data_IF_448740372861
#
_entry.id   IF_448740372861
#
_cell.length_a   1.000
_cell.length_b   1.000
_cell.length_c   1.000
_cell.angle_alpha   90.00
_cell.angle_beta   90.00
_cell.angle_gamma   90.00
#
_symmetry.space_group_name_H-M   'P 1'
#
loop_
_entity.id
_entity.type
_entity.pdbx_description
1 polymer ?
#
# COMPACT_ATOMS: atom_id res chain seq x y z
N UNK A 1 33.90 85.49 4.94
CA UNK A 1 34.32 84.95 5.72
C UNK A 1 33.82 83.84 6.39
N UNK A 2 33.45 82.18 5.87
CA UNK A 2 32.96 81.22 7.00
C UNK A 2 31.43 81.22 6.38
N UNK A 3 31.03 79.93 6.74
CA UNK A 3 30.48 78.75 6.53
C UNK A 3 29.72 79.07 7.95
N UNK A 4 28.39 78.14 7.91
CA UNK A 4 27.81 77.31 7.43
C UNK A 4 26.49 77.27 7.56
N UNK A 5 25.58 76.58 7.23
CA UNK A 5 25.28 75.72 6.20
C UNK A 5 24.17 74.91 6.63
N UNK A 6 23.39 73.92 5.64
CA UNK A 6 22.63 72.65 5.78
C UNK A 6 21.09 72.72 6.16
N UNK A 7 20.12 71.88 5.91
CA UNK A 7 19.96 70.62 5.04
C UNK A 7 18.44 70.46 4.57
N UNK A 8 17.89 70.41 3.61
CA UNK A 8 16.14 69.49 3.19
C UNK A 8 16.89 67.97 2.65
N UNK A 9 16.79 67.23 3.10
CA UNK A 9 17.25 65.31 2.16
C UNK A 9 16.34 65.11 1.42
N UNK A 10 16.73 65.09 -0.10
CA UNK A 10 15.65 64.75 -0.94
C UNK A 10 15.96 62.95 -1.19
N UNK A 11 15.06 62.71 -0.51
CA UNK A 11 15.28 60.78 -0.65
C UNK A 11 15.29 60.10 -2.28
N UNK A 12 16.40 59.62 -2.80
CA UNK A 12 16.55 58.98 -3.65
C UNK A 12 16.51 57.55 -3.60
N UNK A 13 15.58 56.74 -3.60
CA UNK A 13 15.40 55.29 -3.88
C UNK A 13 16.02 54.58 -5.06
N UNK A 14 17.45 54.27 -5.25
CA UNK A 14 17.73 53.41 -6.48
C UNK A 14 16.80 51.74 -6.05
N UNK A 15 16.53 51.57 -7.55
CA UNK A 15 15.44 50.25 -7.42
C UNK A 15 17.01 49.11 -7.42
N UNK A 16 17.20 48.33 -6.92
CA UNK A 16 17.83 47.15 -7.33
C UNK A 16 16.59 46.01 -7.60
N UNK A 17 16.16 45.70 -9.04
CA UNK A 17 15.39 44.62 -9.60
C UNK A 17 16.39 43.12 -9.18
N UNK A 18 16.27 42.59 -8.15
CA UNK A 18 16.75 41.37 -8.40
C UNK A 18 15.82 40.27 -9.14
N UNK A 19 16.06 40.11 -10.32
CA UNK A 19 15.57 39.05 -11.27
C UNK A 19 15.94 37.90 -10.48
N UNK A 20 14.95 37.30 -9.66
CA UNK A 20 15.24 35.62 -9.57
C UNK A 20 14.63 35.19 -10.54
N UNK A 21 16.16 34.41 -11.12
CA UNK A 21 15.58 33.58 -12.54
C UNK A 21 14.35 32.67 -11.98
N UNK A 22 13.61 32.60 -12.15
CA UNK A 22 12.49 31.23 -12.08
C UNK A 22 12.56 30.47 -13.04
N UNK A 23 13.70 29.78 -12.99
CA UNK A 23 13.52 28.27 -13.61
C UNK A 23 12.97 27.47 -12.48
N UNK A 24 11.90 26.92 -13.23
CA UNK A 24 10.83 25.82 -12.64
C UNK A 24 11.99 24.65 -12.59
N UNK A 25 12.26 24.40 -11.58
CA UNK A 25 12.40 23.54 -10.84
C UNK A 25 11.46 23.43 -10.29
N UNK A 26 10.88 21.99 -10.41
CA UNK A 26 9.31 21.34 -9.69
C UNK A 26 10.21 21.31 -8.05
N UNK A 27 9.89 21.53 -7.39
CA UNK A 27 10.43 21.79 -5.77
C UNK A 27 10.07 20.29 -5.13
N UNK A 28 11.39 19.15 -5.09
CA UNK A 28 10.52 18.07 -4.52
C UNK A 28 10.51 18.69 -2.53
N UNK A 29 9.70 18.01 -1.45
CA UNK A 29 9.72 17.78 -0.65
C UNK A 29 10.52 16.55 -0.13
N UNK A 30 11.32 16.89 1.19
CA UNK A 30 11.95 15.85 1.60
C UNK A 30 11.40 14.88 3.38
N UNK A 31 10.11 15.51 3.01
CA UNK A 31 9.32 15.03 4.36
C UNK A 31 8.05 16.23 4.53
N UNK A 32 8.04 16.60 5.76
CA UNK A 32 6.81 17.05 6.16
C UNK A 32 6.98 18.00 7.15
N UNK A 33 8.26 18.82 7.34
CA UNK A 33 8.83 19.49 8.04
C UNK A 33 8.08 20.78 8.02
N UNK A 34 7.88 21.37 6.86
CA UNK A 34 7.19 22.45 6.45
C UNK A 34 5.67 22.17 6.98
N UNK A 35 4.73 20.60 6.77
CA UNK A 35 3.38 20.77 7.19
C UNK A 35 3.01 21.02 8.57
N UNK A 36 1.77 21.30 8.37
CA UNK A 36 0.72 22.21 9.45
C UNK A 36 0.52 20.76 10.31
N UNK A 37 0.35 20.80 11.36
CA UNK A 37 -0.13 19.38 12.36
C UNK A 37 -1.26 19.25 11.90
N UNK A 38 -1.92 18.39 11.70
CA UNK A 38 -3.51 17.94 11.00
C UNK A 38 -4.21 17.04 11.99
N UNK A 39 -3.60 15.99 12.69
CA UNK A 39 -4.26 15.70 13.60
C UNK A 39 -3.50 15.58 15.68
N UNK A 40 -4.15 14.96 16.23
CA UNK A 40 -4.18 14.58 17.45
C UNK A 40 -3.94 13.24 18.09
N UNK A 41 -3.60 13.01 19.02
CA UNK A 41 -3.79 11.73 19.45
C UNK A 41 -5.33 12.18 20.61
N UNK A 42 -6.06 10.70 20.97
CA UNK A 42 -7.60 11.34 21.78
C UNK A 42 -7.67 9.71 22.02
N UNK A 43 -8.61 9.70 23.13
CA UNK A 43 -8.15 8.78 23.87
C UNK A 43 -10.07 8.07 23.73
N UNK A 44 -10.17 7.06 22.84
CA UNK A 44 -11.20 6.11 22.66
C UNK A 44 -11.29 4.78 23.31
N UNK A 45 -12.24 4.49 24.26
CA UNK A 45 -12.34 3.98 25.02
C UNK A 45 -11.00 3.58 25.83
N UNK A 46 -10.06 2.20 26.05
CA UNK A 46 -8.67 2.37 25.92
C UNK A 46 -7.99 2.85 25.14
N UNK A 47 -8.47 2.96 24.13
CA UNK A 47 -6.96 3.43 22.89
C UNK A 47 -6.54 4.88 22.74
N UNK A 48 -5.44 5.11 21.99
CA UNK A 48 -5.04 5.83 22.10
C UNK A 48 -4.77 6.23 20.16
N UNK A 49 -6.30 7.07 20.12
CA UNK A 49 -6.40 6.90 18.34
C UNK A 49 -6.06 8.26 17.76
N UNK A 50 -4.85 8.14 16.58
CA UNK A 50 -4.64 9.64 15.93
C UNK A 50 -5.90 10.25 14.94
N UNK A 51 -6.12 11.03 15.63
CA UNK A 51 -7.71 11.67 15.14
C UNK A 51 -6.98 13.09 14.08
N UNK A 52 -7.14 12.70 12.80
CA UNK A 52 -6.85 14.22 12.15
C UNK A 52 -8.55 14.95 11.38
N UNK A 53 -8.02 16.00 10.95
CA UNK A 53 -9.21 17.14 10.26
C UNK A 53 -8.35 17.36 8.90
N UNK A 54 -9.53 17.11 7.97
CA UNK A 54 -8.98 17.05 6.67
C UNK A 54 -8.86 18.71 6.33
N UNK A 55 -9.56 19.30 6.72
CA UNK A 55 -9.86 21.09 6.94
C UNK A 55 -8.27 21.41 7.08
N UNK A 56 -7.10 20.82 8.06
CA UNK A 56 -5.91 21.37 8.52
C UNK A 56 -4.69 20.56 7.14
N UNK A 57 -5.06 19.77 6.28
CA UNK A 57 -4.20 19.56 5.04
C UNK A 57 -3.77 20.48 4.26
N UNK A 58 -2.86 21.04 3.77
CA UNK A 58 -2.18 21.94 2.77
C UNK A 58 -2.13 21.18 1.40
N UNK A 59 -2.45 22.03 0.37
CA UNK A 59 -1.63 21.50 -0.88
C UNK A 59 -0.60 20.42 -1.05
N UNK A 60 -0.72 19.86 -2.37
CA UNK A 60 -0.40 18.53 -2.35
C UNK A 60 1.20 18.84 -2.28
N UNK A 61 1.75 18.61 -1.58
CA UNK A 61 3.36 18.00 -1.59
C UNK A 61 3.68 16.96 -2.73
N UNK A 62 5.25 17.38 -3.22
CA UNK A 62 5.86 16.71 -3.92
C UNK A 62 6.71 15.57 -3.22
N UNK A 63 5.94 14.80 -2.78
CA UNK A 63 7.02 13.62 -1.74
C UNK A 63 8.04 12.63 -2.97
N UNK A 64 9.03 12.39 -2.39
CA UNK A 64 10.30 11.10 -3.05
C UNK A 64 10.19 10.08 -2.45
N UNK A 65 10.05 9.11 -3.19
CA UNK A 65 10.12 7.53 -2.89
C UNK A 65 11.14 7.31 -1.78
N UNK A 66 12.14 7.95 -2.00
CA UNK A 66 13.10 8.10 -1.21
C UNK A 66 13.10 8.51 0.18
N UNK A 67 12.03 9.06 0.75
CA UNK A 67 11.65 9.54 2.08
C UNK A 67 11.04 8.20 2.55
N UNK A 68 10.55 7.62 2.06
CA UNK A 68 9.62 6.47 2.64
C UNK A 68 10.24 5.25 2.57
N UNK A 69 11.44 5.46 1.73
CA UNK A 69 12.40 3.58 1.73
C UNK A 69 13.63 3.75 1.49
N UNK A 70 13.95 2.61 1.85
CA UNK A 70 15.79 2.40 1.28
C UNK A 70 16.03 2.48 -0.34
N UNK A 71 16.91 2.32 -0.53
CA UNK A 71 17.33 2.12 -2.20
C UNK A 71 17.13 0.62 -2.95
N UNK A 72 16.31 0.50 -4.02
CA UNK A 72 15.10 -0.38 -4.48
C UNK A 72 16.70 -1.89 -4.98
N UNK A 73 16.27 -2.85 -4.71
CA UNK A 73 16.39 -3.97 -5.64
C UNK A 73 15.66 -3.93 -7.40
N UNK A 74 15.92 -4.28 -7.96
CA UNK A 74 15.33 -4.40 -9.48
C UNK A 74 15.61 -5.65 -9.76
N UNK A 75 14.90 -6.41 -9.93
CA UNK A 75 14.84 -8.11 -10.06
C UNK A 75 14.26 -8.11 -11.26
N UNK A 76 15.00 -9.01 -12.32
CA UNK A 76 14.51 -9.24 -13.29
C UNK A 76 14.03 -10.50 -13.13
N UNK A 77 12.79 -11.24 -13.39
CA UNK A 77 12.23 -12.28 -13.53
C UNK A 77 12.34 -13.17 -14.34
N UNK A 78 12.58 -14.53 -14.41
CA UNK A 78 13.23 -15.58 -15.04
C UNK A 78 11.89 -15.79 -16.04
N UNK A 79 12.51 -15.38 -17.29
CA UNK A 79 12.08 -15.60 -18.95
C UNK A 79 11.86 -16.75 -19.29
N UNK A 80 11.86 -17.77 -18.69
CA UNK A 80 11.27 -19.48 -19.18
C UNK A 80 9.57 -19.58 -19.43
N UNK A 81 8.86 -20.13 -20.59
CA UNK A 81 7.50 -19.82 -20.61
C UNK A 81 6.99 -20.49 -19.41
N UNK A 82 7.43 -21.03 -18.30
CA UNK A 82 6.95 -21.69 -17.21
C UNK A 82 6.40 -20.81 -16.19
N UNK A 83 7.49 -19.66 -16.24
CA UNK A 83 7.65 -18.44 -15.34
C UNK A 83 7.21 -17.22 -15.32
N UNK A 84 6.45 -17.15 -17.05
CA UNK A 84 5.67 -15.60 -17.30
C UNK A 84 4.85 -15.12 -16.54
N UNK A 85 4.73 -13.82 -15.92
CA UNK A 85 3.54 -13.76 -15.23
C UNK A 85 3.39 -12.09 -15.51
N UNK A 86 2.32 -11.19 -15.90
CA UNK A 86 1.90 -9.85 -16.59
C UNK A 86 1.78 -9.58 -14.46
N UNK A 87 1.62 -7.83 -14.71
CA UNK A 87 1.21 -7.34 -13.70
C UNK A 87 0.59 -7.63 -12.55
N UNK A 88 0.41 -7.52 -11.50
CA UNK A 88 -0.15 -7.85 -10.25
C UNK A 88 0.43 -7.74 -9.19
N UNK A 89 -0.06 -8.93 -8.50
CA UNK A 89 0.41 -8.50 -6.69
C UNK A 89 1.77 -8.98 -6.63
N UNK A 90 2.61 -9.09 -5.63
CA UNK A 90 3.70 -9.68 -5.31
C UNK A 90 3.82 -9.71 -3.81
N UNK A 91 3.83 -11.08 -2.94
CA UNK A 91 3.59 -11.08 -1.64
C UNK A 91 5.47 -11.27 -1.85
N UNK A 92 5.98 -10.56 -0.37
CA UNK A 92 7.91 -10.52 -0.36
C UNK A 92 7.97 -11.30 1.02
N UNK A 93 8.61 -12.46 1.17
CA UNK A 93 9.57 -12.79 1.83
C UNK A 93 11.43 -12.36 2.10
N UNK A 94 12.19 -12.83 3.34
CA UNK A 94 13.14 -12.55 2.98
C UNK A 94 14.09 -13.31 1.80
N UNK A 95 13.74 -14.32 1.58
CA UNK A 95 14.42 -15.33 0.30
C UNK A 95 13.25 -15.36 -0.99
N UNK A 96 12.02 -15.29 -1.09
CA UNK A 96 11.52 -15.47 -1.80
C UNK A 96 10.30 -14.32 -2.19
N UNK A 97 9.81 -14.62 -3.62
CA UNK A 97 9.14 -13.65 -4.22
C UNK A 97 7.69 -14.64 -4.91
N UNK A 98 6.46 -14.18 -3.91
CA UNK A 98 5.77 -14.69 -4.48
C UNK A 98 4.39 -13.77 -5.32
N UNK A 99 4.42 -14.28 -6.97
CA UNK A 99 4.14 -13.45 -7.59
C UNK A 99 2.31 -14.06 -8.34
N UNK A 100 1.02 -12.57 -8.37
CA UNK A 100 0.34 -13.48 -8.90
C UNK A 100 -0.50 -12.34 -10.15
N UNK A 101 -1.62 -12.83 -10.50
CA UNK A 101 -2.46 -11.77 -10.66
C UNK A 101 -3.90 -12.46 -11.14
N UNK A 102 -4.86 -11.59 -11.26
CA UNK A 102 -6.23 -11.85 -11.40
C UNK A 102 -6.87 -12.37 -12.62
N UNK A 103 -5.34 -12.72 -13.75
CA UNK A 103 -5.89 -13.32 -15.35
C UNK A 103 -5.91 -14.83 -15.16
N UNK A 104 -6.95 -15.31 -14.20
CA UNK A 104 -6.72 -17.08 -13.92
C UNK A 104 -5.06 -17.48 -14.10
N UNK A 105 -4.22 -17.11 -14.13
CA UNK A 105 -3.08 -18.00 -13.44
C UNK A 105 -2.78 -18.23 -12.09
N UNK A 106 -2.17 -19.22 -11.73
CA UNK A 106 -1.42 -19.74 -10.64
C UNK A 106 -0.26 -18.95 -9.89
N UNK A 107 -0.63 -18.65 -8.89
CA UNK A 107 0.64 -18.52 -8.32
C UNK A 107 2.14 -18.45 -9.19
N UNK A 108 3.24 -17.98 -8.95
CA UNK A 108 4.53 -17.88 -9.40
C UNK A 108 5.48 -18.01 -8.13
N UNK A 109 6.07 -18.77 -7.60
CA UNK A 109 7.40 -18.79 -6.94
C UNK A 109 8.56 -18.73 -7.35
N UNK A 110 9.29 -17.22 -6.83
CA UNK A 110 10.69 -17.14 -7.42
C UNK A 110 11.21 -16.91 -5.87
N UNK A 111 13.17 -16.91 -6.71
CA UNK A 111 14.04 -16.43 -5.61
C UNK A 111 14.18 -14.71 -5.42
N UNK A 112 14.48 -14.61 -4.80
CA UNK A 112 15.03 -12.90 -4.57
C UNK A 112 15.85 -12.61 -5.59
N UNK A 113 16.53 -13.40 -6.59
CA UNK A 113 17.13 -13.16 -7.69
C UNK A 113 16.29 -13.10 -8.81
N UNK A 114 14.74 -13.34 -8.73
CA UNK A 114 14.19 -13.70 -9.93
C UNK A 114 13.95 -14.85 -10.77
N UNK A 115 15.00 -16.04 -10.33
CA UNK A 115 15.02 -17.20 -10.85
C UNK A 115 13.29 -17.82 -10.31
N UNK A 116 12.66 -18.61 -10.95
CA UNK A 116 11.83 -19.17 -11.28
C UNK A 116 11.95 -20.69 -10.40
N UNK A 117 11.29 -20.70 -9.13
CA UNK A 117 11.21 -22.53 -8.54
C UNK A 117 10.44 -23.27 -8.84
N UNK A 118 8.90 -22.15 -8.90
CA UNK A 118 7.77 -23.91 -9.23
C UNK A 118 6.49 -23.12 -8.92
N UNK A 119 5.60 -23.81 -9.86
CA UNK A 119 4.16 -23.27 -9.73
C UNK A 119 2.95 -23.26 -8.23
N UNK A 120 2.72 -22.90 -7.38
CA UNK A 120 1.77 -23.27 -6.38
C UNK A 120 0.58 -23.03 -6.68
N UNK A 121 -0.24 -24.68 -6.88
CA UNK A 121 -1.26 -24.95 -7.27
C UNK A 121 -2.01 -24.71 -8.79
N UNK A 122 -3.14 -24.60 -8.60
CA UNK A 122 -3.75 -24.64 -10.26
C UNK A 122 -4.70 -23.94 -10.05
N UNK A 123 -5.27 -23.02 -11.43
CA UNK A 123 -6.84 -22.45 -11.31
C UNK A 123 -7.72 -23.37 -11.89
N UNK A 124 -9.02 -23.58 -11.15
CA UNK A 124 -10.28 -24.45 -10.53
C UNK A 124 -10.60 -24.68 -9.32
N UNK A 125 -11.57 -25.55 -9.41
CA UNK A 125 -12.10 -26.27 -8.49
C UNK A 125 -12.38 -27.44 -7.75
N UNK A 126 -11.06 -28.34 -8.28
CA UNK A 126 -10.91 -29.51 -7.65
C UNK A 126 -9.99 -29.69 -5.92
N UNK A 127 -9.62 -30.52 -5.81
CA UNK A 127 -8.71 -30.36 -4.66
C UNK A 127 -7.45 -29.79 -4.84
N UNK A 128 -7.11 -28.64 -3.75
CA UNK A 128 -5.94 -28.02 -4.05
C UNK A 128 -5.98 -27.08 -5.16
N UNK A 129 -7.16 -26.34 -5.54
CA UNK A 129 -7.19 -25.53 -7.10
C UNK A 129 -7.92 -24.04 -6.43
N UNK A 130 -7.53 -23.07 -7.01
CA UNK A 130 -8.11 -21.94 -6.82
C UNK A 130 -8.89 -21.12 -7.74
N UNK A 131 -9.87 -20.44 -7.56
CA UNK A 131 -10.32 -19.24 -8.76
C UNK A 131 -9.56 -17.97 -8.46
N UNK A 132 -10.16 -17.15 -7.94
CA UNK A 132 -10.02 -15.82 -7.37
C UNK A 132 -9.18 -16.26 -6.02
N UNK A 133 -8.01 -15.39 -5.86
CA UNK A 133 -7.30 -15.36 -4.62
C UNK A 133 -8.09 -13.83 -3.84
N UNK A 134 -8.27 -13.92 -2.16
CA UNK A 134 -8.35 -12.60 -1.61
C UNK A 134 -7.12 -12.56 -1.06
N UNK A 135 -7.02 -13.13 0.01
CA UNK A 135 -5.51 -12.69 0.42
C UNK A 135 -4.56 -14.21 0.96
N UNK A 136 -2.94 -14.08 0.95
CA UNK A 136 -2.08 -15.16 0.95
C UNK A 136 -0.78 -14.68 1.74
N UNK A 137 0.13 -15.63 2.38
CA UNK A 137 1.49 -15.06 3.02
C UNK A 137 1.90 -16.10 3.07
N UNK A 138 3.41 -15.75 2.56
CA UNK A 138 4.90 -16.59 3.01
C UNK A 138 4.95 -16.75 4.29
N UNK A 139 5.60 -17.93 4.40
CA UNK A 139 5.80 -18.80 5.95
C UNK A 139 7.15 -19.41 5.76
N UNK A 140 8.47 -18.75 5.78
CA UNK A 140 9.49 -19.18 5.09
C UNK A 140 9.85 -20.32 6.21
N UNK A 141 10.43 -19.55 7.48
CA UNK A 141 10.94 -20.18 8.38
C UNK A 141 9.85 -21.51 8.44
N UNK A 142 8.96 -21.99 7.95
CA UNK A 142 7.75 -23.29 8.58
C UNK A 142 8.11 -24.12 7.13
N UNK A 143 8.47 -23.51 5.75
CA UNK A 143 8.39 -23.86 4.61
C UNK A 143 6.89 -24.12 3.97
N UNK A 144 6.36 -22.75 4.13
CA UNK A 144 4.31 -22.79 4.06
C UNK A 144 4.33 -21.58 3.10
N UNK A 145 2.98 -21.93 2.37
CA UNK A 145 2.55 -20.73 1.59
C UNK A 145 0.91 -21.06 1.76
N UNK A 146 0.54 -19.81 2.62
CA UNK A 146 -1.25 -20.04 2.83
C UNK A 146 -1.59 -18.70 2.04
N UNK A 147 -3.07 -19.86 1.13
CA UNK A 147 -3.86 -18.89 0.31
C UNK A 147 -5.02 -19.36 1.03
N UNK A 148 -6.21 -18.36 0.58
CA UNK A 148 -7.36 -17.95 0.79
C UNK A 148 -8.47 -17.31 -0.45
N UNK A 149 -8.87 -18.26 -0.82
CA UNK A 149 -9.87 -18.19 -1.93
C UNK A 149 -10.95 -17.43 -1.69
N UNK A 150 -11.23 -16.02 -2.78
CA UNK A 150 -12.35 -16.07 -2.53
C UNK A 150 -13.74 -16.73 -2.60
N UNK A 151 -14.26 -16.10 -1.24
CA UNK A 151 -15.43 -17.14 -0.81
C UNK A 151 -14.98 -18.37 -0.12
N UNK A 152 -14.01 -18.34 0.38
CA UNK A 152 -13.70 -19.68 0.76
C UNK A 152 -14.58 -20.24 2.56
N UNK A 153 -14.35 -21.56 2.30
CA UNK A 153 -14.68 -22.33 4.06
C UNK A 153 -13.20 -22.78 4.38
N UNK A 154 -12.05 -22.56 3.84
CA UNK A 154 -10.66 -23.18 3.93
C UNK A 154 -9.42 -22.17 3.61
N UNK A 155 -8.59 -22.22 4.30
CA UNK A 155 -7.11 -21.66 3.82
C UNK A 155 -6.81 -23.12 2.99
N UNK A 156 -6.15 -22.74 2.01
CA UNK A 156 -5.11 -23.65 0.84
C UNK A 156 -3.73 -23.54 1.31
N UNK A 157 -3.08 -24.51 1.73
CA UNK A 157 -1.54 -24.75 2.39
C UNK A 157 -0.70 -25.53 1.37
N UNK A 158 0.69 -24.90 1.13
CA UNK A 158 1.84 -25.77 0.12
C UNK A 158 2.92 -25.32 0.80
N UNK A 159 3.61 -26.38 0.37
CA UNK A 159 5.03 -26.13 1.05
C UNK A 159 5.80 -25.19 -0.09
N UNK A 160 7.31 -24.53 0.02
CA UNK A 160 8.02 -23.78 -0.87
C UNK A 160 7.92 -24.39 -2.13
N UNK A 161 7.89 -25.88 -2.24
CA UNK A 161 7.93 -26.30 -3.66
C UNK A 161 7.15 -26.91 -4.33
N UNK A 162 5.77 -26.51 -3.86
CA UNK A 162 4.41 -26.14 -4.80
C UNK A 162 3.94 -27.47 -4.05
N UNK A 163 4.48 -28.73 -3.14
CA UNK A 163 3.70 -29.46 -2.65
C UNK A 163 2.19 -29.19 -1.79
N UNK A 164 1.48 -29.85 -2.12
CA UNK A 164 -0.13 -28.95 -0.73
C UNK A 164 0.11 -29.77 0.20
N UNK A 165 -0.34 -29.08 1.02
CA UNK A 165 -0.34 -29.68 2.73
C UNK A 165 -1.92 -29.85 2.96
N UNK A 166 -1.94 -30.33 4.61
CA UNK A 166 -3.19 -30.58 5.00
C UNK A 166 -3.79 -29.23 5.04
N UNK A 167 -5.18 -28.51 4.34
CA UNK A 167 -6.41 -27.56 4.28
C UNK A 167 -6.01 -27.11 6.00
N UNK A 168 -6.56 -25.80 6.12
CA UNK A 168 -6.84 -25.31 7.28
C UNK A 168 -8.22 -24.95 7.28
N UNK A 169 -9.22 -25.67 7.64
CA UNK A 169 -11.06 -25.50 7.24
C UNK A 169 -11.15 -24.04 8.51
N UNK A 170 -12.22 -23.61 7.32
CA UNK A 170 -12.06 -21.82 8.55
C UNK A 170 -13.62 -22.42 9.74
N UNK A 171 -13.69 -21.81 10.28
CA UNK A 171 -14.84 -22.26 11.58
C UNK A 171 -15.78 -20.92 10.80
N UNK A 172 -15.96 -20.31 10.36
CA UNK A 172 -16.64 -19.40 9.53
C UNK A 172 -16.46 -19.21 7.88
N UNK A 173 -17.49 -19.21 6.99
CA UNK A 173 -16.95 -18.88 5.64
C UNK A 173 -16.69 -17.32 5.65
N UNK A 174 -15.60 -17.23 4.68
CA UNK A 174 -14.94 -15.87 4.85
C UNK A 174 -15.35 -15.57 3.54
N UNK A 175 -16.32 -14.36 2.76
CA UNK A 175 -16.76 -14.40 1.95
C UNK A 175 -15.82 -13.17 1.23
N UNK A 176 -14.97 -12.47 2.04
CA UNK A 176 -13.80 -11.36 2.05
C UNK A 176 -13.13 -11.51 3.22
N UNK A 177 -12.08 -11.79 3.49
CA UNK A 177 -11.18 -11.86 4.35
C UNK A 177 -9.83 -11.80 4.20
N UNK A 178 -9.07 -11.04 5.60
CA UNK A 178 -7.50 -11.25 5.63
C UNK A 178 -7.42 -12.26 6.67
N UNK A 179 -6.22 -12.96 6.74
CA UNK A 179 -5.86 -13.56 7.85
C UNK A 179 -4.46 -13.25 8.51
N UNK A 180 -4.01 -14.23 9.84
CA UNK A 180 -2.72 -13.65 10.13
C UNK A 180 -2.57 -15.13 10.66
N UNK A 181 -1.04 -16.07 10.21
CA UNK A 181 -0.99 -17.40 10.60
C UNK A 181 0.10 -17.54 11.62
N UNK A 182 -0.18 -18.13 13.22
CA UNK A 182 0.82 -18.31 13.82
C UNK A 182 1.06 -19.92 14.47
N UNK A 183 1.96 -20.10 13.88
CA UNK A 183 2.67 -21.35 13.50
C UNK A 183 3.20 -22.41 14.89
N UNK A 184 3.37 -21.47 15.71
CA UNK A 184 3.80 -21.64 17.41
C UNK A 184 2.82 -21.93 18.00
N UNK A 185 1.57 -21.54 17.95
CA UNK A 185 0.20 -21.84 18.79
C UNK A 185 -0.75 -22.99 17.50
N UNK A 186 -0.26 -23.08 16.27
CA UNK A 186 -0.92 -23.59 15.35
C UNK A 186 -2.36 -23.14 15.17
N UNK A 187 -2.48 -21.89 15.31
CA UNK A 187 -3.79 -20.99 14.87
C UNK A 187 -3.42 -19.77 14.18
N UNK A 188 -4.71 -19.78 13.62
CA UNK A 188 -5.07 -18.57 12.67
C UNK A 188 -5.67 -17.45 13.37
N UNK A 189 -5.88 -16.61 13.08
CA UNK A 189 -6.66 -14.93 13.39
C UNK A 189 -7.12 -14.31 12.03
N UNK A 190 -8.47 -14.57 11.56
CA UNK A 190 -8.80 -13.73 10.81
C UNK A 190 -10.00 -12.75 10.85
N UNK A 191 -10.10 -12.16 9.86
CA UNK A 191 -10.59 -10.60 9.85
C UNK A 191 -11.51 -10.43 8.69
N UNK A 192 -12.48 -10.24 8.45
CA UNK A 192 -13.53 -10.46 7.27
C UNK A 192 -14.09 -8.77 6.90
N UNK A 193 -14.43 -8.87 5.68
CA UNK A 193 -15.42 -8.09 5.44
C UNK A 193 -16.88 -8.26 6.51
N UNK A 194 -17.73 -8.18 7.53
CA UNK A 194 -18.47 -8.38 8.47
C UNK A 194 -20.43 -8.01 7.68
N UNK A 195 -20.51 -8.92 6.72
CA UNK A 195 -21.77 -8.41 6.01
C UNK A 195 -23.04 -8.73 6.89
N UNK A 196 -24.29 -8.08 6.74
CA UNK A 196 -25.26 -8.57 7.14
C UNK A 196 -25.50 -9.68 7.79
N UNK A 197 -25.88 -10.14 8.95
CA UNK A 197 -25.77 -11.36 10.18
C UNK A 197 -24.87 -12.41 10.14
N UNK A 198 -23.68 -11.86 9.77
CA UNK A 198 -22.49 -12.40 9.95
C UNK A 198 -21.98 -12.73 11.54
N UNK A 199 -21.99 -13.59 12.20
CA UNK A 199 -22.00 -14.01 13.60
C UNK A 199 -20.76 -12.94 14.27
N UNK A 200 -19.42 -12.59 13.02
CA UNK A 200 -18.08 -12.45 13.58
C UNK A 200 -17.34 -10.85 12.38
N UNK A 201 -16.69 -10.34 13.14
CA UNK A 201 -15.80 -9.32 11.86
C UNK A 201 -14.32 -9.99 11.89
N UNK A 202 -14.08 -10.64 13.91
CA UNK A 202 -12.88 -11.32 14.18
C UNK A 202 -12.67 -12.38 14.67
N UNK A 203 -12.30 -13.57 14.11
CA UNK A 203 -11.99 -14.17 15.21
C UNK A 203 -10.43 -15.11 15.38
N UNK A 204 -9.89 -15.96 16.31
CA UNK A 204 -8.99 -16.93 16.23
C UNK A 204 -9.59 -17.79 16.12
N UNK A 205 -9.08 -19.11 15.99
CA UNK A 205 -9.27 -20.74 15.84
C UNK A 205 -7.93 -21.46 15.56
N UNK A 206 -8.22 -22.79 15.72
CA UNK A 206 -6.81 -23.48 15.75
C UNK A 206 -6.85 -24.09 14.61
N UNK A 207 -6.27 -24.59 14.18
CA UNK A 207 -5.58 -25.35 12.56
C UNK A 207 -7.02 -26.69 12.19
N UNK A 208 -7.43 -26.85 13.28
CA UNK A 208 -8.74 -27.77 12.83
C UNK A 208 -10.04 -27.33 12.65
N UNK A 209 -10.40 -26.03 12.76
CA UNK A 209 -11.81 -24.91 12.61
C UNK A 209 -12.20 -24.73 13.88
N UNK A 210 -11.46 -24.93 15.37
CA UNK A 210 -12.18 -24.97 16.34
C UNK A 210 -11.93 -23.66 16.65
N UNK A 211 -12.99 -22.66 16.54
CA UNK A 211 -12.97 -21.26 17.39
C UNK A 211 -12.58 -21.23 18.92
N UNK A 212 -11.03 -20.36 18.41
CA UNK A 212 -10.68 -19.86 20.16
C UNK A 212 -11.36 -18.92 20.70
N UNK A 213 -11.91 -17.91 20.14
CA UNK A 213 -12.68 -16.23 20.16
C UNK A 213 -12.97 -15.62 18.95
N UNK A 214 -13.87 -14.50 19.00
CA UNK A 214 -14.08 -13.92 18.11
C UNK A 214 -15.01 -12.87 18.63
N UNK A 215 -14.75 -11.35 17.85
CA UNK A 215 -15.48 -10.51 17.83
C UNK A 215 -16.96 -10.61 17.02
N UNK A 216 -17.67 -10.18 17.56
CA UNK A 216 -19.44 -9.73 17.17
C UNK A 216 -19.14 -8.12 16.14
N UNK A 217 -19.65 -8.38 14.55
CA UNK A 217 -20.07 -6.90 13.87
C UNK A 217 -19.56 -5.83 14.12
N UNK A 218 -20.94 -5.21 15.47
CA UNK A 218 -21.44 -4.56 15.96
C UNK A 218 -21.43 -3.21 15.40
N UNK A 219 -20.89 -1.88 15.40
CA UNK A 219 -20.82 -1.17 14.38
C UNK A 219 -19.90 -0.99 13.00
N UNK A 220 -19.28 -2.10 13.25
CA UNK A 220 -18.30 -2.41 12.14
C UNK A 220 -18.84 -2.93 10.66
N UNK A 221 -20.51 -3.96 10.93
CA UNK A 221 -21.29 -4.55 9.82
C UNK A 221 -21.07 -3.58 8.94
N UNK A 222 -20.90 -3.97 7.55
CA UNK A 222 -21.54 -3.59 6.58
C UNK A 222 -22.72 -3.97 5.27
N UNK A 223 -23.16 -3.17 4.78
CA UNK A 223 -23.85 -3.76 3.98
C UNK A 223 -23.78 -4.86 2.59
N UNK A 224 -24.76 -5.76 2.43
CA UNK A 224 -23.87 -6.98 0.96
C UNK A 224 -23.51 -6.79 0.07
N UNK A 225 -23.04 -5.55 -0.59
CA UNK A 225 -22.20 -4.29 -1.32
C UNK A 225 -20.66 -5.69 -1.47
N UNK A 226 -20.69 -6.31 -2.71
CA UNK A 226 -19.07 -6.51 -2.91
C UNK A 226 -18.60 -5.81 -3.99
N UNK A 227 -18.29 -4.42 -3.84
CA UNK A 227 -17.64 -3.22 -3.84
C UNK A 227 -16.73 -2.66 -2.31
N UNK A 228 -17.54 -3.09 -1.21
CA UNK A 228 -16.77 -3.14 0.11
C UNK A 228 -15.82 -3.96 0.42
N UNK A 229 -14.86 -3.64 1.11
CA UNK A 229 -13.65 -4.32 0.78
C UNK A 229 -12.99 -4.46 2.18
N UNK A 230 -12.10 -5.40 2.63
CA UNK A 230 -11.15 -5.66 3.92
C UNK A 230 -10.08 -5.54 3.49
N UNK A 231 -9.30 -4.84 4.08
CA UNK A 231 -7.65 -5.08 3.30
C UNK A 231 -6.77 -5.17 4.71
N UNK A 232 -5.49 -4.98 4.70
CA UNK A 232 -4.19 -5.57 5.52
C UNK A 232 -3.26 -5.14 4.39
N UNK A 233 -2.15 -4.62 5.21
CA UNK A 233 -0.73 -4.48 4.34
C UNK A 233 0.34 -5.00 5.17
N UNK A 234 0.33 -4.86 6.31
CA UNK A 234 1.46 -6.39 7.24
C UNK A 234 2.58 -5.10 6.90
N UNK A 235 2.53 -3.76 6.78
CA UNK A 235 3.80 -2.94 6.76
C UNK A 235 4.77 -2.75 7.89
N UNK A 236 4.35 -3.10 9.14
CA UNK A 236 4.92 -2.94 10.50
C UNK A 236 5.14 -4.08 11.15
N UNK A 237 6.32 -4.67 11.37
CA UNK A 237 6.60 -6.35 11.34
C UNK A 237 5.86 -6.44 12.99
N UNK A 238 5.09 -7.50 12.75
CA UNK A 238 4.04 -8.15 14.10
C UNK A 238 2.59 -7.36 14.59
N UNK A 239 2.47 -6.66 13.53
CA UNK A 239 1.11 -5.99 13.56
C UNK A 239 0.39 -6.02 12.32
N UNK A 240 -0.61 -6.89 12.83
CA UNK A 240 -1.90 -6.90 11.96
C UNK A 240 -3.06 -5.94 11.86
N UNK A 241 -2.50 -5.34 10.78
CA UNK A 241 -3.37 -3.66 10.57
C UNK A 241 -4.37 -3.92 9.60
N UNK A 242 -5.15 -3.46 10.03
CA UNK A 242 -7.13 -4.04 8.89
C UNK A 242 -7.49 -2.32 8.90
N UNK A 243 -8.35 -2.52 7.63
CA UNK A 243 -9.32 -1.09 6.93
C UNK A 243 -10.28 -1.78 6.52
N UNK A 244 -11.35 -1.56 6.93
CA UNK A 244 -12.94 -2.23 5.95
C UNK A 244 -12.82 -1.04 5.32
N UNK A 245 -13.21 -0.97 4.17
CA UNK A 245 -13.85 -0.05 3.38
C UNK A 245 -15.37 -0.31 2.90
N UNK A 246 -15.89 0.93 3.18
CA UNK A 246 -17.59 0.82 3.11
C UNK A 246 -17.43 1.98 2.00
N UNK A 247 -17.93 1.12 0.52
CA UNK A 247 -18.51 2.00 -0.74
C UNK A 247 -20.03 2.46 -0.73
N UNK A 248 -20.32 1.46 -0.30
CA UNK A 248 -21.95 1.85 -0.31
C UNK A 248 -22.87 1.17 1.12
N UNK A 249 -23.68 2.42 2.20
CA UNK A 249 -23.14 4.20 1.63
C UNK A 249 -21.33 4.04 2.51
N UNK A 250 -21.08 5.17 2.39
CA UNK A 250 -19.88 5.39 3.32
C UNK A 250 -20.37 5.70 4.39
N UNK A 251 -19.23 6.06 5.39
CA UNK A 251 -19.24 6.36 6.76
C UNK A 251 -17.88 6.66 6.84
N UNK A 252 -18.19 7.55 8.62
CA UNK A 252 -16.75 7.30 9.09
C UNK A 252 -16.20 6.18 9.40
N UNK A 253 -14.91 5.86 9.22
CA UNK A 253 -14.41 4.51 9.72
C UNK A 253 -12.77 4.87 10.43
N UNK A 254 -12.33 3.43 10.50
CA UNK A 254 -10.92 4.16 11.26
C UNK A 254 -10.10 2.91 11.07
N UNK A 255 -8.82 3.15 10.77
CA UNK A 255 -7.81 2.16 10.26
C UNK A 255 -7.47 1.36 11.53
N UNK A 256 -7.45 0.33 12.02
CA UNK A 256 -7.65 -1.08 13.18
C UNK A 256 -6.28 -1.66 13.34
N UNK A 257 -6.24 -2.66 14.84
CA UNK A 257 -5.40 -3.30 14.65
C UNK A 257 -5.83 -4.58 15.07
N UNK A 258 -5.58 -5.75 14.65
CA UNK A 258 -6.30 -6.99 15.63
C UNK A 258 -5.15 -7.49 16.34
N UNK A 259 -5.35 -7.44 17.70
CA UNK A 259 -4.66 -7.99 18.86
C UNK A 259 -5.57 -9.32 19.04
N UNK A 260 -4.92 -10.57 17.94
CA UNK A 260 -5.13 -11.68 17.96
C UNK A 260 -5.58 -12.53 19.09
N UNK A 261 -4.05 -11.91 20.36
CA UNK A 261 -3.89 -12.94 21.54
C UNK A 261 -5.14 -12.54 22.78
N UNK A 262 -5.41 -11.50 22.32
CA UNK A 262 -5.83 -10.77 23.41
C UNK A 262 -7.94 -11.00 22.57
N UNK A 263 -8.07 -11.39 21.61
CA UNK A 263 -8.99 -11.12 20.84
C UNK A 263 -9.48 -9.55 20.57
N UNK A 264 -8.85 -8.57 20.39
CA UNK A 264 -8.90 -7.38 21.06
C UNK A 264 -8.61 -6.59 19.00
N UNK A 265 -9.87 -5.59 18.38
CA UNK A 265 -10.03 -5.14 17.33
C UNK A 265 -9.87 -3.26 18.06
N UNK A 266 -8.61 -2.78 17.50
CA UNK A 266 -8.17 -1.71 18.27
C UNK A 266 -8.45 -0.59 17.35
N UNK A 267 -8.35 0.67 17.11
CA UNK A 267 -8.68 1.71 16.54
C UNK A 267 -7.34 2.70 16.66
N UNK A 268 -6.42 3.12 15.25
CA UNK A 268 -4.89 3.34 15.86
C UNK A 268 -4.89 5.12 14.65
N UNK A 269 -6.02 5.12 13.80
CA UNK A 269 -6.16 6.18 12.87
C UNK A 269 -7.60 6.13 12.40
N UNK A 270 -7.51 7.75 12.46
CA UNK A 270 -9.16 8.43 11.82
C UNK A 270 -8.72 9.40 10.92
N UNK A 271 -9.57 9.45 9.73
CA UNK A 271 -9.97 10.94 9.23
C UNK A 271 -11.30 11.93 9.32
N UNK A 272 -11.30 12.93 10.02
CA UNK A 272 -12.47 13.74 9.80
C UNK A 272 -12.73 14.27 8.46
N UNK A 273 -13.29 13.68 7.94
CA UNK A 273 -13.34 14.31 6.39
C UNK A 273 -14.76 15.39 6.24
N UNK A 274 -14.47 16.52 5.23
CA UNK A 274 -15.31 17.76 5.26
C UNK A 274 -16.36 17.40 4.57
N UNK A 275 -16.93 16.95 3.64
CA UNK A 275 -17.46 16.75 2.58
C UNK A 275 -18.64 15.26 3.45
N UNK A 276 -19.84 15.61 2.88
CA UNK A 276 -21.13 15.09 2.55
C UNK A 276 -21.64 15.03 1.83
N UNK A 277 -21.66 13.53 1.00
CA UNK A 277 -21.95 11.91 1.62
C UNK A 277 -19.84 12.28 1.70
N UNK A 278 -19.71 11.96 3.02
CA UNK A 278 -18.11 11.10 2.52
C UNK A 278 -17.73 10.47 1.70
N UNK A 279 -16.24 11.24 1.39
CA UNK A 279 -15.91 10.31 -0.14
C UNK A 279 -15.08 8.73 0.31
N UNK A 280 -15.21 7.57 -0.32
CA UNK A 280 -14.38 6.82 -0.47
C UNK A 280 -13.17 6.09 -0.07
N UNK A 281 -12.87 5.84 1.23
CA UNK A 281 -11.71 6.20 1.80
C UNK A 281 -10.95 5.00 2.23
N UNK A 282 -9.70 5.09 1.95
CA UNK A 282 -8.49 3.85 2.66
C UNK A 282 -7.85 3.86 3.47
N UNK A 283 -7.29 3.19 4.50
CA UNK A 283 -6.16 3.99 4.93
C UNK A 283 -4.64 2.66 5.17
N UNK A 284 -3.90 2.84 4.96
CA UNK A 284 -2.20 2.16 5.18
C UNK A 284 -1.60 2.47 6.54
N UNK A 285 -1.00 1.46 6.96
CA UNK A 285 0.10 2.21 8.05
C UNK A 285 1.51 1.71 7.65
N UNK A 286 1.75 2.34 7.49
CA UNK A 286 3.70 2.44 7.69
C UNK A 286 4.26 2.46 8.58
N UNK A 287 5.54 2.11 8.51
CA UNK A 287 6.27 2.29 10.33
C UNK A 287 5.89 3.77 10.82
N UNK A 288 6.35 4.55 10.32
CA UNK A 288 6.46 6.10 10.91
C UNK A 288 4.81 7.09 10.47
N UNK A 289 4.50 6.67 9.16
CA UNK A 289 3.44 6.93 8.71
C UNK A 289 2.12 6.69 8.88
N UNK A 290 1.23 7.66 8.74
CA UNK A 290 -0.04 6.92 8.22
C UNK A 290 -0.57 7.58 6.65
N UNK A 291 -0.74 6.18 5.81
CA UNK A 291 -1.68 7.15 4.41
C UNK A 291 -2.56 6.65 4.46
N UNK A 292 -3.30 7.58 3.89
CA UNK A 292 -4.80 7.23 3.38
C UNK A 292 -5.33 8.18 1.92
N UNK A 293 -6.09 7.00 1.33
CA UNK A 293 -6.77 7.82 0.05
C UNK A 293 -8.14 8.12 0.12
N UNK A 294 -8.75 8.85 -0.52
CA UNK A 294 -10.16 9.58 -0.81
C UNK A 294 -10.53 9.39 -2.05
N UNK A 295 -11.57 9.10 -2.44
CA UNK A 295 -12.22 9.01 -3.94
C UNK A 295 -13.72 9.19 -4.16
N UNK A 296 -14.04 9.41 -5.46
CA UNK A 296 -15.63 9.49 -5.11
C UNK A 296 -15.94 8.56 -6.41
N UNK A 297 -17.35 8.14 -6.29
CA UNK A 297 -18.01 7.66 -7.37
C UNK A 297 -18.41 8.56 -8.35
N UNK A 298 -17.97 7.81 -9.58
CA UNK A 298 -18.19 8.43 -11.02
C UNK A 298 -19.00 7.37 -11.92
N UNK A 299 -20.20 8.14 -12.07
CA UNK A 299 -21.36 7.40 -13.24
C UNK A 299 -20.31 7.30 -14.33
N UNK A 300 -20.43 5.95 -14.89
CA UNK A 300 -19.91 5.50 -16.21
C UNK A 300 -20.78 4.91 -17.28
N UNK A 301 -22.25 4.66 -16.79
CA UNK A 301 -22.85 4.21 -17.36
C UNK A 301 -24.20 4.04 -16.40
N UNK A 302 -25.45 3.82 -17.43
CA UNK A 302 -26.73 4.29 -16.31
C UNK A 302 -26.65 2.66 -15.08
N UNK A 303 -25.86 1.89 -15.22
CA UNK A 303 -25.69 0.95 -13.91
C UNK A 303 -24.59 0.91 -13.47
N UNK A 304 -23.76 1.58 -13.92
CA UNK A 304 -21.90 1.39 -13.49
C UNK A 304 -21.72 2.84 -12.93
N UNK A 305 -20.42 2.91 -12.09
CA UNK A 305 -19.90 3.74 -11.15
C UNK A 305 -18.65 3.32 -11.64
N UNK A 306 -17.17 3.91 -11.34
CA UNK A 306 -15.68 3.88 -11.31
C UNK A 306 -15.62 4.64 -10.08
N UNK A 307 -14.15 4.64 -9.78
CA UNK A 307 -13.38 5.73 -8.69
C UNK A 307 -13.39 6.89 -9.75
N UNK A 308 -13.65 8.35 -8.89
CA UNK A 308 -12.32 9.43 -9.47
C UNK A 308 -10.80 9.07 -9.20
N UNK A 309 -10.45 9.52 -9.61
CA UNK A 309 -8.82 9.83 -9.15
C UNK A 309 -8.95 9.98 -7.87
N UNK A 310 -8.02 9.40 -7.43
CA UNK A 310 -8.14 9.74 -5.68
C UNK A 310 -7.20 10.80 -5.12
N UNK A 311 -7.62 11.41 -4.54
CA UNK A 311 -6.38 12.26 -3.65
C UNK A 311 -5.89 11.50 -2.29
N UNK A 312 -4.45 11.50 -2.25
CA UNK A 312 -3.67 10.99 -1.40
C UNK A 312 -2.48 11.70 -0.38
N UNK A 313 -3.04 11.31 1.09
CA UNK A 313 -2.79 12.51 2.09
C UNK A 313 -1.80 11.31 2.77
N UNK A 314 -0.83 11.99 3.53
CA UNK A 314 0.19 11.01 4.65
C UNK A 314 0.41 12.27 5.64
N UNK A 315 0.09 11.23 6.92
CA UNK A 315 0.50 11.96 8.48
C UNK A 315 1.14 11.45 9.41
N UNK A 316 2.56 11.94 9.23
CA UNK A 316 3.57 11.16 10.74
C UNK A 316 2.63 11.34 11.78
N UNK A 317 3.04 10.00 12.57
CA UNK A 317 2.73 9.18 13.78
C UNK A 317 3.04 10.30 14.70
N UNK A 318 3.98 10.74 14.79
CA UNK A 318 4.86 10.99 16.32
C UNK A 318 4.39 12.24 16.33
N UNK A 319 4.85 13.58 15.13
CA UNK A 319 4.33 15.17 15.25
C UNK A 319 2.67 15.40 15.12
N UNK A 320 1.82 14.78 14.53
CA UNK A 320 0.53 14.58 13.67
C UNK A 320 0.56 15.76 12.43
N UNK A 321 1.87 15.75 11.64
CA UNK A 321 2.10 16.79 10.43
C UNK A 321 1.35 16.03 9.55
N UNK A 322 0.81 16.74 8.48
CA UNK A 322 0.09 16.04 7.56
C UNK A 322 -0.22 16.87 6.19
N UNK A 323 0.04 16.51 4.79
CA UNK A 323 -0.72 16.80 3.88
C UNK A 323 -0.83 16.55 2.98
N UNK A 324 -2.09 16.70 1.69
CA UNK A 324 -1.50 16.19 0.71
C UNK A 324 -0.42 15.87 -0.23
N UNK A 325 -0.06 14.86 -0.55
CA UNK A 325 0.82 14.30 -1.69
C UNK A 325 0.72 13.57 -2.77
N UNK A 326 1.77 13.62 -3.69
CA UNK A 326 2.18 13.13 -4.92
C UNK A 326 3.65 12.38 -4.63
N UNK A 327 3.24 10.96 -4.84
CA UNK A 327 4.46 10.10 -5.01
C UNK A 327 5.44 10.10 -5.88
N UNK A 328 6.64 10.28 -5.90
CA UNK A 328 7.73 10.24 -7.32
C UNK A 328 8.62 9.27 -6.78
N UNK A 329 9.24 8.74 -8.11
CA UNK A 329 9.70 7.32 -7.81
C UNK A 329 10.97 8.41 -8.33
N UNK A 330 12.28 8.55 -8.03
CA UNK A 330 13.29 9.57 -8.16
C UNK A 330 14.40 8.30 -8.48
N UNK A 331 14.29 7.09 -8.14
CA UNK A 331 15.03 6.01 -8.45
C UNK A 331 14.98 5.67 -9.84
N UNK A 332 13.38 6.15 -10.57
CA UNK A 332 13.35 5.80 -11.63
C UNK A 332 12.80 7.23 -12.62
N UNK A 333 14.10 8.24 -12.18
CA UNK A 333 13.71 9.38 -12.67
C UNK A 333 12.55 10.54 -12.79
N UNK A 334 12.46 10.50 -11.30
CA UNK A 334 11.35 11.74 -11.33
C UNK A 334 9.81 11.44 -11.83
N UNK A 335 9.50 10.42 -11.95
CA UNK A 335 8.38 10.12 -12.38
C UNK A 335 7.32 10.22 -11.71
N UNK A 336 5.96 10.39 -11.33
CA UNK A 336 4.86 10.21 -10.75
C UNK A 336 4.03 8.68 -10.51
N UNK A 337 3.96 8.21 -9.25
CA UNK A 337 3.03 7.09 -9.00
C UNK A 337 2.06 7.37 -8.51
N UNK A 338 1.37 6.78 -9.78
CA UNK A 338 -0.15 6.96 -9.96
C UNK A 338 -0.98 6.52 -8.66
N UNK A 339 -0.72 5.20 -8.70
CA UNK A 339 -1.65 4.66 -7.56
C UNK A 339 -0.68 4.16 -6.17
N UNK A 340 0.11 4.78 -5.38
CA UNK A 340 1.25 4.41 -4.78
C UNK A 340 0.75 3.67 -3.86
N UNK A 341 -0.75 3.73 -2.90
CA UNK A 341 -1.54 2.80 -2.29
C UNK A 341 -1.61 1.14 -2.24
N UNK A 342 -1.67 0.57 -3.51
CA UNK A 342 -1.47 -0.57 -3.62
C UNK A 342 0.14 -1.07 -4.11
N UNK A 343 1.19 0.07 -3.46
CA UNK A 343 2.72 -0.48 -3.76
C UNK A 343 3.00 -1.09 -2.43
N UNK A 344 2.50 -0.48 -1.37
CA UNK A 344 2.71 -0.56 0.08
C UNK A 344 2.74 -1.81 0.98
N UNK A 345 2.83 -3.00 0.52
CA UNK A 345 3.01 -4.05 1.69
C UNK A 345 3.94 -5.00 2.08
N UNK A 346 3.54 -5.86 2.73
CA UNK A 346 4.73 -6.30 3.56
C UNK A 346 6.03 -5.76 4.58
N UNK A 347 5.77 -4.79 4.61
CA UNK A 347 6.99 -3.52 4.82
C UNK A 347 7.95 -3.31 3.47
N UNK A 348 6.96 -3.35 2.36
CA UNK A 348 8.06 -2.53 1.36
C UNK A 348 7.16 -2.04 0.42
N UNK A 349 8.16 -0.99 -0.38
CA UNK A 349 7.08 -0.79 -1.62
C UNK A 349 7.49 -1.63 -2.63
N UNK A 350 6.61 -1.86 -3.57
CA UNK A 350 6.79 -2.95 -4.43
C UNK A 350 5.63 -2.78 -6.13
N UNK A 351 6.25 -2.25 -6.89
CA UNK A 351 6.48 -2.18 -8.46
C UNK A 351 6.43 -3.75 -8.81
N UNK A 352 5.19 -4.27 -9.14
CA UNK A 352 5.79 -5.23 -10.70
C UNK A 352 5.54 -4.82 -12.28
N UNK A 353 6.55 -4.63 -13.10
CA UNK A 353 6.12 -3.66 -14.31
C UNK A 353 6.87 -4.22 -15.26
N UNK A 354 5.86 -4.04 -16.40
CA UNK A 354 6.27 -4.83 -17.83
C UNK A 354 7.21 -4.51 -18.34
N UNK A 355 8.25 -5.20 -19.12
CA UNK A 355 9.81 -4.25 -19.63
C UNK A 355 9.29 -3.45 -20.98
N UNK A 356 8.12 -3.27 -21.33
CA UNK A 356 8.35 -2.45 -22.25
C UNK A 356 7.77 -0.94 -21.54
N UNK A 357 6.88 -0.78 -20.45
CA UNK A 357 6.29 0.29 -19.81
C UNK A 357 8.03 0.90 -18.95
N UNK A 358 8.61 -0.14 -18.60
CA UNK A 358 10.08 0.11 -17.93
C UNK A 358 10.88 1.00 -18.75
N UNK A 359 10.89 0.40 -19.54
CA UNK A 359 11.65 1.18 -20.89
C UNK A 359 11.07 2.30 -21.32
N UNK A 360 10.03 2.81 -21.21
CA UNK A 360 9.62 3.64 -21.73
C UNK A 360 9.76 4.85 -20.78
N UNK A 361 9.54 4.52 -19.62
CA UNK A 361 9.46 4.99 -18.42
C UNK A 361 11.33 6.05 -18.39
N UNK A 362 12.22 4.76 -18.47
CA UNK A 362 13.46 4.99 -18.49
C UNK A 362 14.09 6.38 -19.57
N UNK A 363 13.14 5.95 -20.89
CA UNK A 363 13.82 6.47 -21.96
C UNK A 363 13.17 7.63 -21.34
N UNK A 364 12.11 8.39 -21.38
CA UNK A 364 11.65 9.34 -20.56
C UNK A 364 11.98 10.44 -19.81
N UNK A 365 12.77 9.85 -18.79
CA UNK A 365 13.70 9.99 -17.48
C UNK A 365 15.17 10.44 -18.45
N UNK A 366 15.61 9.75 -19.14
CA UNK A 366 17.33 10.02 -19.84
C UNK A 366 16.76 11.40 -20.79
N UNK A 367 15.98 11.39 -21.39
CA UNK A 367 15.19 12.34 -22.37
C UNK A 367 15.04 14.06 -21.10
N UNK A 368 15.59 13.63 -20.24
CA UNK A 368 14.75 14.87 -19.61
C UNK A 368 16.16 15.38 -18.61
N UNK A 369 15.95 16.85 -18.02
CA UNK A 369 16.86 17.73 -17.26
C UNK A 369 16.92 17.59 -16.30
N UNK A 370 16.64 16.40 -15.32
CA UNK A 370 16.37 16.21 -13.74
C UNK A 370 17.28 15.74 -13.28
N UNK A 371 17.76 14.87 -13.94
CA UNK A 371 19.00 13.50 -13.38
C UNK A 371 20.54 14.40 -13.29
N UNK A 372 21.24 13.70 -12.33
CA UNK A 372 22.81 13.77 -12.23
C UNK A 372 23.47 12.84 -13.37
N UNK A 373 24.84 13.19 -13.52
CA UNK A 373 25.48 12.27 -14.66
C UNK A 373 25.40 10.83 -14.54
N UNK A 374 25.82 10.81 -12.43
CA UNK A 374 25.42 9.52 -11.78
C UNK A 374 23.94 8.79 -12.17
N UNK A 375 23.24 9.74 -12.09
CA UNK A 375 21.99 8.68 -11.80
C UNK A 375 21.62 8.08 -13.77
N UNK A 376 22.21 9.26 -14.35
CA UNK A 376 22.15 9.04 -16.20
C UNK A 376 22.22 7.71 -16.34
N UNK A 377 23.81 7.21 -15.74
CA UNK A 377 24.54 6.33 -15.66
C UNK A 377 23.74 4.81 -14.98
N UNK A 378 22.81 5.10 -13.91
CA UNK A 378 22.51 4.16 -13.66
C UNK A 378 21.20 3.49 -14.50
N UNK A 379 20.51 4.93 -14.94
CA UNK A 379 19.57 4.20 -15.68
C UNK A 379 19.88 4.14 -17.20
N UNK A 380 20.90 4.19 -17.41
CA UNK A 380 21.43 4.08 -19.02
C UNK A 380 21.71 2.59 -18.86
N UNK A 381 22.85 1.91 -18.14
CA UNK A 381 22.48 0.78 -17.72
C UNK A 381 20.85 -0.22 -17.32
N UNK A 382 20.05 0.21 -16.85
CA UNK A 382 19.34 -0.77 -16.29
C UNK A 382 18.44 -0.20 -17.58
N UNK A 383 17.96 0.62 -18.30
CA UNK A 383 17.67 0.21 -19.70
C UNK A 383 17.99 -0.44 -20.83
N UNK A 384 19.65 -0.66 -20.74
CA UNK A 384 19.90 -1.55 -21.28
C UNK A 384 20.02 -3.02 -21.11
N UNK A 385 20.01 -3.19 -19.47
CA UNK A 385 19.90 -4.22 -19.16
C UNK A 385 18.60 -5.00 -19.56
N UNK A 386 17.07 -4.43 -20.21
CA UNK A 386 15.94 -5.13 -19.97
C UNK A 386 15.87 -5.14 -22.18
N UNK A 387 15.18 -6.38 -21.62
CA UNK A 387 14.55 -6.53 -23.35
C UNK A 387 13.19 -6.55 -23.17
N UNK A 388 12.52 -5.76 -24.53
CA UNK A 388 11.05 -5.58 -24.64
C UNK A 388 9.96 -6.77 -24.27
N UNK A 389 10.67 -8.39 -24.91
CA UNK A 389 9.96 -9.30 -24.38
C UNK A 389 10.54 -10.31 -23.44
N UNK A 390 11.31 -9.62 -22.23
CA UNK A 390 11.42 -10.40 -21.01
C UNK A 390 10.01 -10.45 -20.20
N UNK A 391 10.10 -11.44 -19.01
CA UNK A 391 9.53 -11.18 -18.07
C UNK A 391 9.02 -9.96 -17.58
N UNK A 392 7.81 -10.06 -16.39
CA UNK A 392 8.43 -8.78 -15.68
C UNK A 392 9.35 -8.33 -14.55
N UNK A 393 9.50 -6.73 -14.58
CA UNK A 393 10.49 -6.54 -13.77
C UNK A 393 10.05 -6.40 -12.02
N UNK A 394 10.66 -6.51 -11.19
CA UNK A 394 9.96 -6.29 -9.82
C UNK A 394 10.97 -5.01 -9.26
N UNK A 395 10.67 -3.89 -9.37
CA UNK A 395 11.37 -2.81 -7.85
C UNK A 395 10.91 -3.01 -7.10
N UNK A 396 11.24 -3.12 -5.98
CA UNK A 396 11.19 -3.99 -4.29
C UNK A 396 12.32 -2.96 -3.63
N UNK A 397 11.67 -2.17 -2.89
CA UNK A 397 12.03 -1.06 -1.86
C UNK A 397 12.00 -0.90 -0.54
N UNK A 398 12.68 -1.80 0.54
CA UNK A 398 12.33 -1.56 2.00
C UNK A 398 11.89 -0.21 2.63
N UNK A 399 10.90 -0.37 3.40
CA UNK A 399 10.22 0.58 4.08
C UNK A 399 11.19 1.31 5.06
N UNK A 400 11.47 2.21 5.14
CA UNK A 400 12.34 2.69 6.54
C UNK A 400 11.35 2.91 7.91
N UNK A 401 12.08 2.59 8.53
CA UNK A 401 11.84 2.57 10.48
C UNK A 401 12.50 3.73 11.03
#
# INVERSE_FOLDING_TARGET
MKKVGNLITGLLCLLLIVSCQSGNKSSFNNGLEDSPVVGTFVQVGDDQVLSCDQKLLTDSIHLLLTYLTEKPEIIHLDNRDEALISEGRVIVSDNYLLAWNNKQNPFKLFDRKGNFLTTIGSYGQGPNEYLNVYDANIDEENDRIYILPWQSAQILVYDLKGNPQPTIPLCLRAPKGTFHVDLLDSTVAVVLLPFPDMPAVAWTQDFHGNRKDYIEPGHLAAPQDYSNEVCTYNNVPGIFDVNILCIVPTRVDSLYRYDYRNNRLSPTFTMNFSEDPIPWHGYIELPNHYIGEASYPKQVSATSFVSSSPSYYIVDKRTGKGAFFRLYNNYLGYTEIGWPIFSFYNGYFIQNIEPANLKSTLENALKSNKLTEEEKAELTTLAESIHENDNNIILLAKLKH
#
